data_IF_530930924777
#
_entry.id   IF_530930924777
#
_cell.length_a   1.000
_cell.length_b   1.000
_cell.length_c   1.000
_cell.angle_alpha   90.00
_cell.angle_beta   90.00
_cell.angle_gamma   90.00
#
_symmetry.space_group_name_H-M   'P 1'
#
loop_
_entity.id
_entity.type
_entity.pdbx_description
1 polymer ?
#
# COMPACT_ATOMS: atom_id res chain seq x y z
N UNK A 1 -63.93 2.67 37.78
CA UNK A 1 -62.91 3.32 37.68
C UNK A 1 -61.76 2.65 37.18
N UNK A 2 -60.97 2.98 35.56
CA UNK A 2 -59.68 1.98 34.98
C UNK A 2 -58.85 3.09 35.22
N UNK A 3 -58.05 2.61 36.10
CA UNK A 3 -56.37 2.99 35.78
C UNK A 3 -56.39 2.52 34.94
N UNK A 4 -55.81 3.59 33.80
CA UNK A 4 -54.84 3.38 32.43
C UNK A 4 -53.24 4.34 32.88
N UNK A 5 -52.58 2.97 33.02
CA UNK A 5 -51.37 2.92 33.30
C UNK A 5 -50.53 3.12 32.33
N UNK A 6 -50.25 4.73 31.88
CA UNK A 6 -49.51 5.52 31.26
C UNK A 6 -47.55 5.02 30.72
N UNK A 7 -47.87 3.91 30.60
CA UNK A 7 -45.73 2.91 30.48
C UNK A 7 -45.94 2.93 28.60
N UNK A 8 -45.69 4.11 27.83
CA UNK A 8 -45.02 4.40 26.61
C UNK A 8 -44.48 5.69 26.07
N UNK A 9 -43.54 5.71 26.64
CA UNK A 9 -42.56 6.77 26.88
C UNK A 9 -41.53 5.98 25.49
N UNK A 10 -41.15 6.69 24.43
CA UNK A 10 -40.41 6.43 23.65
C UNK A 10 -39.08 6.54 24.15
N UNK A 11 -38.53 5.73 23.98
CA UNK A 11 -36.58 5.15 24.43
C UNK A 11 -36.06 6.35 23.44
N UNK A 12 -36.25 7.47 24.48
CA UNK A 12 -34.63 8.41 23.84
C UNK A 12 -33.82 7.87 23.58
N UNK A 13 -33.08 7.21 23.09
CA UNK A 13 -31.65 6.45 23.06
C UNK A 13 -30.79 8.23 22.70
N UNK A 14 -29.52 8.40 23.18
CA UNK A 14 -29.30 9.43 22.80
C UNK A 14 -28.48 9.85 21.92
N UNK A 15 -28.43 10.69 20.96
CA UNK A 15 -27.90 11.07 19.92
C UNK A 15 -26.43 10.46 19.31
N UNK A 16 -25.37 10.73 20.71
CA UNK A 16 -24.51 10.39 20.57
C UNK A 16 -24.50 8.39 20.56
N UNK A 17 -25.30 7.75 21.58
CA UNK A 17 -25.31 6.41 21.35
C UNK A 17 -25.48 6.33 19.55
N UNK A 18 -26.57 6.98 18.76
CA UNK A 18 -26.96 6.59 17.37
C UNK A 18 -25.84 6.78 16.58
N UNK A 19 -24.80 7.73 17.08
CA UNK A 19 -23.72 8.07 15.95
C UNK A 19 -22.70 6.83 16.45
N UNK A 20 -22.50 6.29 17.52
CA UNK A 20 -21.49 5.25 17.26
C UNK A 20 -22.06 4.23 16.74
N UNK A 21 -22.94 3.98 16.80
CA UNK A 21 -23.55 2.27 16.23
C UNK A 21 -23.15 2.71 14.34
N UNK A 22 -23.40 4.00 14.20
CA UNK A 22 -22.44 3.98 12.83
C UNK A 22 -21.89 3.93 11.78
N UNK A 23 -21.00 4.55 12.95
CA UNK A 23 -19.28 3.80 12.53
C UNK A 23 -18.54 2.87 12.61
N UNK A 24 -19.36 1.37 13.25
CA UNK A 24 -18.79 0.43 13.78
C UNK A 24 -18.85 -0.90 12.52
N UNK A 25 -19.86 -0.41 11.42
CA UNK A 25 -19.85 -1.14 10.66
C UNK A 25 -18.77 -1.26 9.23
N UNK A 26 -18.62 -2.21 9.36
CA UNK A 26 -17.41 -2.31 8.35
C UNK A 26 -17.98 -2.87 6.91
N UNK A 27 -17.46 -1.90 6.25
CA UNK A 27 -18.31 -2.12 4.58
C UNK A 27 -17.89 -3.81 3.87
N UNK A 28 -18.69 -3.95 3.01
CA UNK A 28 -19.25 -5.07 2.34
C UNK A 28 -17.78 -5.68 1.85
N UNK A 29 -17.29 -4.69 0.99
CA UNK A 29 -16.20 -4.50 0.19
C UNK A 29 -14.90 -4.73 0.82
N UNK A 30 -14.62 -4.79 2.33
CA UNK A 30 -13.46 -4.43 2.91
C UNK A 30 -12.83 -5.51 2.92
N UNK A 31 -11.74 -5.48 2.60
CA UNK A 31 -10.41 -6.93 2.21
C UNK A 31 -10.84 -7.38 1.26
N UNK A 32 -11.79 -7.57 0.20
CA UNK A 32 -12.10 -8.30 -0.74
C UNK A 32 -11.14 -8.40 -2.40
N UNK A 33 -10.91 -6.42 -2.29
CA UNK A 33 -9.76 -6.22 -3.50
C UNK A 33 -8.10 -6.75 -2.92
N UNK A 34 -7.78 -6.76 -1.96
CA UNK A 34 -6.13 -7.36 -1.79
C UNK A 34 -7.04 -8.81 -1.72
N UNK A 35 -7.45 -9.22 -1.36
CA UNK A 35 -7.54 -11.18 -1.33
C UNK A 35 -7.68 -11.26 -2.79
N UNK A 36 -8.57 -10.98 -3.80
CA UNK A 36 -8.66 -11.13 -4.69
C UNK A 36 -7.00 -10.69 -5.73
N UNK A 37 -6.34 -9.64 -5.20
CA UNK A 37 -5.31 -9.57 -5.92
C UNK A 37 -4.17 -10.63 -5.45
N UNK A 38 -4.25 -11.16 -3.91
CA UNK A 38 -3.23 -11.58 -3.65
C UNK A 38 -2.96 -12.56 -4.74
N UNK A 39 -3.40 -13.57 -5.10
CA UNK A 39 -3.00 -14.69 -6.24
C UNK A 39 -2.57 -14.39 -6.99
N UNK A 40 -3.34 -13.27 -7.45
CA UNK A 40 -2.24 -12.19 -8.84
C UNK A 40 -1.15 -11.75 -8.39
N UNK A 41 -0.93 -11.25 -7.52
CA UNK A 41 0.68 -10.79 -6.77
C UNK A 41 1.48 -12.08 -7.05
N UNK A 42 0.84 -13.17 -6.50
CA UNK A 42 1.71 -14.62 -6.06
C UNK A 42 2.46 -15.45 -7.65
N UNK A 43 1.22 -14.93 -8.30
CA UNK A 43 1.80 -15.70 -9.78
C UNK A 43 2.74 -14.68 -10.77
N UNK A 44 2.36 -13.11 -10.38
CA UNK A 44 3.07 -12.37 -11.32
C UNK A 44 5.09 -12.39 -10.63
N UNK A 45 4.67 -12.39 -9.22
CA UNK A 45 5.98 -12.43 -8.70
C UNK A 45 6.94 -13.66 -9.07
N UNK A 46 6.37 -14.19 -8.68
CA UNK A 46 6.90 -15.79 -9.46
C UNK A 46 7.57 -15.96 -11.06
N UNK A 47 6.35 -15.15 -11.69
CA UNK A 47 6.78 -15.22 -13.11
C UNK A 47 8.27 -13.73 -13.43
N UNK A 48 8.12 -13.07 -12.52
CA UNK A 48 9.03 -12.01 -12.00
C UNK A 48 10.56 -12.54 -12.06
N UNK A 49 10.80 -13.64 -10.77
CA UNK A 49 11.63 -13.62 -10.54
C UNK A 49 12.04 -15.24 -11.48
N UNK A 50 11.62 -15.66 -12.14
CA UNK A 50 11.68 -16.86 -13.26
C UNK A 50 12.50 -16.20 -14.34
N UNK A 51 11.76 -15.29 -14.74
CA UNK A 51 12.09 -14.38 -16.30
C UNK A 51 13.37 -13.47 -16.01
N UNK A 52 13.96 -13.18 -14.64
CA UNK A 52 14.73 -12.04 -14.46
C UNK A 52 16.09 -12.63 -15.09
N UNK A 53 16.70 -11.47 -15.45
CA UNK A 53 18.10 -11.44 -15.93
C UNK A 53 18.87 -11.72 -15.01
N UNK A 54 19.71 -12.43 -14.34
CA UNK A 54 20.98 -12.63 -13.56
C UNK A 54 20.26 -12.58 -11.97
N UNK A 55 21.76 -12.87 -11.19
CA UNK A 55 21.17 -12.58 -10.01
C UNK A 55 20.55 -11.35 -9.81
N UNK A 56 21.15 -10.72 -9.62
CA UNK A 56 20.86 -9.31 -8.92
C UNK A 56 19.92 -8.75 -8.85
N UNK A 57 19.14 -9.34 -10.39
CA UNK A 57 17.99 -9.20 -11.15
C UNK A 57 16.59 -9.97 -10.35
N UNK A 58 17.20 -11.71 -10.18
CA UNK A 58 16.04 -12.27 -9.43
C UNK A 58 16.37 -12.09 -7.83
N UNK A 59 17.14 -11.22 -7.46
CA UNK A 59 16.88 -11.04 -5.82
C UNK A 59 15.77 -9.95 -5.62
N UNK A 60 16.41 -9.25 -6.34
CA UNK A 60 15.37 -7.63 -6.81
C UNK A 60 14.25 -7.98 -6.51
N UNK A 61 14.04 -9.13 -7.95
CA UNK A 61 12.54 -9.55 -8.22
C UNK A 61 12.16 -10.27 -6.89
N UNK A 62 12.45 -10.61 -6.38
CA UNK A 62 12.29 -11.59 -4.98
C UNK A 62 11.69 -10.64 -3.73
N UNK A 63 12.93 -9.24 -3.68
CA UNK A 63 12.42 -8.58 -2.78
C UNK A 63 11.30 -8.10 -3.33
N UNK A 64 10.83 -7.57 -4.20
CA UNK A 64 9.78 -7.22 -5.15
C UNK A 64 8.27 -7.95 -4.59
N UNK A 65 8.56 -9.33 -4.94
CA UNK A 65 7.61 -10.11 -4.64
C UNK A 65 7.17 -10.46 -2.74
N UNK A 66 8.11 -10.47 -2.25
CA UNK A 66 8.25 -10.95 -0.85
C UNK A 66 7.43 -9.43 0.16
N UNK A 67 7.60 -8.54 -0.80
CA UNK A 67 6.86 -7.00 0.11
C UNK A 67 5.21 -6.94 -0.69
N UNK A 68 5.52 -7.36 -1.50
CA UNK A 68 3.89 -7.39 -2.70
C UNK A 68 3.12 -8.17 -1.60
N UNK A 69 3.49 -9.63 -1.26
CA UNK A 69 3.00 -10.65 -0.79
C UNK A 69 2.49 -10.15 1.26
N UNK A 70 3.51 -9.93 1.26
CA UNK A 70 3.34 -8.90 2.84
C UNK A 70 2.18 -8.06 3.16
N UNK A 71 2.31 -6.96 1.94
CA UNK A 71 1.42 -6.02 2.01
C UNK A 71 -0.54 -6.96 1.80
N UNK A 72 -0.27 -7.51 0.19
CA UNK A 72 -1.55 -7.59 0.21
C UNK A 72 -2.25 -8.83 1.38
N UNK A 73 -1.20 -9.61 1.46
CA UNK A 73 -1.78 -10.20 2.46
C UNK A 73 -1.91 -10.33 3.96
N UNK A 74 -1.31 -9.66 4.42
CA UNK A 74 -1.74 -8.97 5.79
C UNK A 74 -3.08 -8.23 5.82
N UNK A 75 -3.34 -7.21 4.63
CA UNK A 75 -4.25 -6.52 4.70
C UNK A 75 -5.39 -6.90 3.93
N UNK A 76 -5.61 -8.05 3.71
CA UNK A 76 -6.21 -9.29 3.07
C UNK A 76 -6.80 -10.01 4.52
N UNK A 77 -5.74 -10.71 5.12
CA UNK A 77 -5.79 -10.85 6.82
C UNK A 77 -6.88 -10.09 7.50
N UNK A 78 -5.65 -8.63 7.54
CA UNK A 78 -6.45 -7.92 8.68
C UNK A 78 -7.98 -7.17 8.44
N UNK A 79 -8.11 -7.16 7.12
CA UNK A 79 -9.74 -6.76 6.73
C UNK A 79 -10.69 -7.53 6.19
N UNK A 80 -10.21 -8.59 6.00
CA UNK A 80 -10.72 -9.84 5.88
C UNK A 80 -12.15 -10.33 6.96
N UNK A 81 -11.26 -10.87 8.09
CA UNK A 81 -11.55 -11.64 9.54
C UNK A 81 -12.08 -10.41 10.95
N UNK A 82 -12.83 -10.97 11.42
CA UNK A 82 -12.88 -10.14 12.94
C UNK A 82 -11.95 -11.01 13.93
N UNK A 83 -11.42 -9.93 14.13
CA UNK A 83 -10.11 -10.37 15.30
C UNK A 83 -10.07 -9.66 16.70
N UNK A 84 -9.93 -10.40 17.82
CA UNK A 84 -9.78 -9.94 19.00
C UNK A 84 -9.22 -8.53 18.77
N UNK A 85 -9.16 -7.74 19.92
CA UNK A 85 -8.40 -6.39 20.09
C UNK A 85 -7.16 -6.46 20.02
N UNK A 86 -6.89 -7.26 20.76
CA UNK A 86 -4.79 -7.70 20.51
C UNK A 86 -4.31 -7.81 19.47
N UNK A 87 -5.14 -8.75 18.82
CA UNK A 87 -4.74 -9.10 17.74
C UNK A 87 -4.79 -8.36 16.51
N UNK A 88 -6.21 -7.80 16.49
CA UNK A 88 -6.51 -6.20 15.96
C UNK A 88 -5.59 -5.00 15.97
N UNK A 89 -5.12 -4.66 16.83
CA UNK A 89 -4.54 -3.96 17.00
C UNK A 89 -2.72 -4.00 16.12
N UNK A 90 -1.79 -5.39 16.27
CA UNK A 90 -0.72 -5.75 15.93
C UNK A 90 -0.94 -6.13 14.43
N UNK A 91 -2.26 -6.64 13.98
CA UNK A 91 -2.82 -6.70 12.41
C UNK A 91 -2.60 -5.27 11.68
N UNK A 92 -3.08 -4.20 12.43
CA UNK A 92 -3.21 -2.96 11.87
C UNK A 92 -1.88 -2.49 12.23
N UNK A 93 -1.10 -2.61 12.85
CA UNK A 93 0.35 -2.33 12.75
C UNK A 93 1.57 -2.87 11.71
N UNK A 94 1.37 -3.89 11.38
CA UNK A 94 1.55 -4.62 10.64
C UNK A 94 1.43 -4.45 8.58
N UNK A 95 -0.08 -4.17 8.85
CA UNK A 95 -0.77 -3.46 7.48
C UNK A 95 -0.21 -2.27 7.51
N UNK A 96 -0.08 -1.34 8.35
CA UNK A 96 0.38 -0.12 7.83
C UNK A 96 1.80 -0.27 7.79
N UNK A 97 2.94 -0.77 8.42
CA UNK A 97 4.18 -1.08 8.15
C UNK A 97 4.27 -1.41 6.84
N UNK A 98 3.87 -2.35 6.54
CA UNK A 98 3.83 -2.94 4.66
C UNK A 98 4.07 -2.18 4.25
N UNK A 99 2.96 -1.10 4.19
CA UNK A 99 3.15 0.10 2.98
C UNK A 99 4.64 0.50 2.67
N UNK A 100 5.62 0.86 3.74
CA UNK A 100 7.10 1.32 3.90
C UNK A 100 7.40 0.24 2.64
N UNK A 101 7.27 -0.79 2.99
CA UNK A 101 7.80 -2.28 2.70
C UNK A 101 7.60 -2.31 1.25
N UNK A 102 6.72 -2.39 1.15
CA UNK A 102 6.26 -2.51 -0.53
C UNK A 102 6.58 -1.44 -1.22
N UNK A 103 6.63 -0.12 -0.76
CA UNK A 103 7.91 1.21 -1.63
C UNK A 103 8.77 0.70 -1.85
N UNK A 104 10.04 0.43 -0.38
CA UNK A 104 11.09 -0.22 -0.52
C UNK A 104 11.19 -1.26 -1.18
N UNK A 105 10.50 -1.93 -1.33
CA UNK A 105 10.52 -3.59 -2.40
C UNK A 105 10.20 -3.13 -3.70
N UNK A 106 9.87 -2.01 -4.06
CA UNK A 106 9.39 -1.08 -5.48
C UNK A 106 10.63 -0.85 -5.95
N UNK A 107 10.99 0.13 -4.79
CA UNK A 107 12.12 0.59 -5.31
C UNK A 107 13.56 -0.23 -5.34
N UNK A 108 13.86 -1.73 -5.05
CA UNK A 108 14.84 -2.42 -5.07
C UNK A 108 15.32 -2.57 -6.41
N UNK A 109 14.48 -3.29 -7.61
CA UNK A 109 14.74 -3.49 -8.37
C UNK A 109 15.05 -2.54 -9.82
N UNK A 110 14.19 -1.47 -9.63
CA UNK A 110 14.40 -0.06 -10.16
C UNK A 110 15.60 0.57 -9.99
N UNK A 111 15.90 0.51 -8.99
CA UNK A 111 17.29 1.52 -8.53
C UNK A 111 18.60 0.28 -8.63
N UNK A 112 18.66 -1.10 -8.40
CA UNK A 112 19.64 -1.53 -8.43
C UNK A 112 20.24 -2.15 -10.21
N UNK A 113 18.80 -2.18 -10.80
CA UNK A 113 19.22 -2.28 -12.50
C UNK A 113 18.80 -0.90 -13.34
N UNK A 114 18.28 -0.54 -13.01
CA UNK A 114 17.98 0.75 -13.66
C UNK A 114 19.57 2.03 -13.81
N UNK A 115 19.67 2.15 -12.75
CA UNK A 115 20.99 3.43 -12.28
C UNK A 115 22.66 3.17 -12.04
N UNK A 116 23.48 4.00 -12.46
CA UNK A 116 24.54 3.31 -12.49
C UNK A 116 24.84 3.21 -10.51
N UNK A 117 25.68 2.34 -10.67
CA UNK A 117 25.60 2.06 -9.05
C UNK A 117 26.12 2.98 -7.92
N UNK A 118 26.54 4.23 -8.30
CA UNK A 118 26.65 4.94 -7.27
C UNK A 118 25.38 5.73 -7.16
N UNK A 119 24.56 5.76 -7.75
CA UNK A 119 22.87 6.80 -7.53
C UNK A 119 22.37 5.57 -7.05
N UNK A 120 22.57 4.34 -7.42
CA UNK A 120 21.72 3.13 -7.25
C UNK A 120 21.87 3.09 -5.39
N UNK A 121 23.54 3.06 -5.06
CA UNK A 121 23.29 2.65 -3.70
C UNK A 121 22.94 4.02 -2.76
N UNK A 122 23.13 5.11 -3.48
CA UNK A 122 22.92 6.51 -2.78
C UNK A 122 21.04 5.92 -2.61
N UNK A 123 20.23 5.60 -3.58
CA UNK A 123 19.14 5.84 -3.41
C UNK A 123 18.46 4.80 -2.50
N UNK A 124 19.01 3.38 -3.02
CA UNK A 124 18.56 1.99 -2.13
C UNK A 124 18.91 2.63 -0.75
N UNK A 125 19.63 2.97 -0.44
CA UNK A 125 20.02 3.29 1.33
C UNK A 125 19.15 4.06 2.17
N UNK A 126 18.86 5.44 1.18
CA UNK A 126 18.21 6.43 1.49
C UNK A 126 16.34 5.70 1.80
N UNK A 127 15.83 4.76 0.56
CA UNK A 127 14.82 4.22 0.73
C UNK A 127 14.39 3.15 2.08
N UNK A 128 15.43 2.12 1.86
CA UNK A 128 15.70 1.25 2.81
C UNK A 128 15.69 2.10 4.61
N UNK A 129 16.75 2.91 4.40
CA UNK A 129 16.40 3.64 5.74
C UNK A 129 15.70 4.18 6.45
N UNK A 130 14.52 5.02 5.18
CA UNK A 130 13.72 6.11 5.45
C UNK A 130 12.33 5.17 5.67
N UNK A 131 12.14 3.58 4.78
CA UNK A 131 11.42 2.54 5.53
C UNK A 131 11.59 1.91 6.57
N UNK A 132 12.19 1.60 7.35
CA UNK A 132 12.74 1.11 8.78
C UNK A 132 12.66 2.04 9.69
N UNK A 133 12.99 3.22 9.59
CA UNK A 133 12.33 4.15 10.39
C UNK A 133 10.65 4.83 10.43
N UNK A 134 10.15 4.74 9.16
CA UNK A 134 8.93 4.39 8.86
C UNK A 134 7.94 3.48 9.87
N UNK A 135 8.80 2.11 9.67
CA UNK A 135 8.16 1.13 10.20
C UNK A 135 8.35 1.50 11.61
N UNK A 136 9.16 1.26 12.29
CA UNK A 136 9.66 1.85 13.65
C UNK A 136 8.29 2.72 14.15
N UNK A 137 8.38 3.61 13.29
CA UNK A 137 7.17 5.15 13.69
C UNK A 137 5.95 4.63 13.57
N UNK A 138 5.44 3.48 12.60
CA UNK A 138 4.05 2.81 12.92
C UNK A 138 4.16 2.36 13.80
N UNK A 139 5.07 0.62 13.97
CA UNK A 139 5.03 -0.07 15.09
C UNK A 139 4.77 1.03 16.36
N UNK A 140 5.98 2.05 16.86
CA UNK A 140 6.00 2.10 18.29
C UNK A 140 4.12 3.91 18.46
N UNK A 141 4.19 4.43 17.42
CA UNK A 141 3.02 5.67 17.03
C UNK A 141 2.30 4.97 16.14
N UNK A 142 1.47 4.17 17.09
CA UNK A 142 0.22 3.75 15.86
C UNK A 142 -0.95 4.56 16.04
N UNK A 143 -1.14 5.95 17.25
CA UNK A 143 -2.35 6.40 17.26
C UNK A 143 -1.57 7.91 16.23
N UNK A 144 -0.52 8.07 15.61
CA UNK A 144 -0.07 8.93 14.38
C UNK A 144 -1.44 9.79 14.02
N UNK A 145 -1.45 10.84 13.72
CA UNK A 145 -2.19 11.23 13.04
C UNK A 145 -1.96 11.22 11.28
N UNK A 146 -3.68 11.12 11.07
CA UNK A 146 -3.49 10.31 9.63
C UNK A 146 -2.76 11.10 8.02
N UNK A 147 -3.00 12.46 8.17
CA UNK A 147 -2.22 13.25 7.45
C UNK A 147 -0.29 13.35 7.52
N UNK A 148 0.06 12.47 8.90
CA UNK A 148 1.50 12.69 8.82
C UNK A 148 2.25 11.81 8.01
N UNK A 149 1.53 10.33 8.68
CA UNK A 149 2.37 8.72 7.71
C UNK A 149 1.96 9.21 6.02
N UNK A 150 0.48 9.75 5.94
CA UNK A 150 0.47 9.72 4.02
C UNK A 150 1.50 10.80 3.69
N UNK A 151 2.04 11.79 4.02
CA UNK A 151 3.07 12.45 3.30
C UNK A 151 3.84 12.10 3.45
N UNK A 152 4.57 11.14 4.90
CA UNK A 152 5.40 10.39 4.46
C UNK A 152 5.92 9.47 3.37
N UNK A 153 4.65 8.56 3.19
CA UNK A 153 4.60 7.78 2.02
C UNK A 153 4.80 8.22 1.14
N UNK A 154 3.95 9.38 0.55
CA UNK A 154 3.99 10.13 -0.65
C UNK A 154 5.37 10.88 -0.94
N UNK A 155 6.34 11.55 -0.18
CA UNK A 155 7.77 11.76 -0.46
C UNK A 155 8.53 11.03 -0.33
N UNK A 156 8.05 9.59 0.29
CA UNK A 156 9.04 8.59 0.16
C UNK A 156 8.77 7.80 -1.41
N UNK A 157 7.85 7.97 -1.95
CA UNK A 157 7.01 7.38 -3.29
C UNK A 157 7.55 8.09 -4.30
N UNK A 158 7.74 9.84 -4.17
CA UNK A 158 8.18 10.58 -5.67
C UNK A 158 9.85 10.83 -5.68
N UNK A 159 10.76 10.14 -4.50
CA UNK A 159 12.15 10.22 -4.29
C UNK A 159 12.59 9.94 -5.85
N UNK A 160 12.18 9.09 -6.67
CA UNK A 160 12.59 8.32 -7.86
C UNK A 160 12.55 9.89 -9.01
N UNK A 161 12.05 10.51 -8.11
CA UNK A 161 11.72 11.62 -9.26
C UNK A 161 13.45 13.04 -9.77
N UNK A 162 13.75 12.80 -8.57
CA UNK A 162 15.41 13.29 -8.43
C UNK A 162 16.29 12.56 -9.31
N UNK A 163 15.85 11.20 -9.81
CA UNK A 163 16.69 10.66 -10.74
C UNK A 163 15.96 10.21 -12.35
N UNK A 164 15.00 11.50 -12.02
CA UNK A 164 14.30 11.16 -13.15
C UNK A 164 14.63 11.17 -15.05
N UNK A 165 16.13 11.84 -15.42
CA UNK A 165 16.64 11.74 -16.28
C UNK A 165 17.45 10.50 -17.02
N UNK A 166 17.51 10.10 -15.61
CA UNK A 166 18.33 8.65 -16.09
C UNK A 166 17.73 7.69 -16.27
N UNK A 167 16.04 7.72 -15.41
CA UNK A 167 15.66 6.44 -15.47
C UNK A 167 14.28 6.35 -17.12
N UNK A 168 14.19 7.76 -17.56
CA UNK A 168 13.93 8.34 -18.93
C UNK A 168 14.99 7.45 -20.24
N UNK A 169 16.52 8.12 -19.71
CA UNK A 169 17.36 7.27 -20.58
C UNK A 169 17.54 6.04 -20.82
N UNK A 170 16.83 5.08 -19.58
CA UNK A 170 17.13 3.80 -19.60
C UNK A 170 15.98 3.23 -20.15
N UNK A 171 14.59 3.52 -20.33
CA UNK A 171 13.60 3.00 -21.06
C UNK A 171 12.43 3.57 -20.48
N UNK A 172 11.35 4.72 -21.91
CA UNK A 172 10.56 5.55 -21.45
C UNK A 172 9.23 5.21 -20.72
N UNK A 173 9.35 3.77 -21.41
CA UNK A 173 7.89 2.98 -21.17
C UNK A 173 8.20 2.44 -19.73
N UNK A 174 8.70 2.45 -18.86
CA UNK A 174 9.16 2.00 -17.80
C UNK A 174 9.07 3.43 -16.88
N UNK A 175 9.66 4.51 -16.90
CA UNK A 175 9.56 5.34 -16.64
C UNK A 175 8.08 5.92 -16.33
N UNK A 176 7.46 5.64 -17.93
CA UNK A 176 5.96 6.53 -17.88
C UNK A 176 4.51 5.12 -16.92
N UNK A 177 5.09 3.97 -16.84
CA UNK A 177 4.70 3.55 -15.82
C UNK A 177 4.84 3.48 -14.25
N UNK A 178 6.34 3.76 -13.68
CA UNK A 178 6.69 4.36 -12.43
C UNK A 178 5.81 5.61 -12.29
N UNK A 179 5.59 6.76 -13.16
CA UNK A 179 5.01 7.89 -12.68
C UNK A 179 3.52 7.47 -12.79
N UNK A 180 2.81 6.98 -13.58
CA UNK A 180 1.64 6.96 -13.52
C UNK A 180 1.41 6.08 -12.23
N UNK A 181 1.98 4.67 -11.41
CA UNK A 181 2.27 4.11 -10.47
C UNK A 181 1.92 4.97 -9.34
N UNK A 182 3.30 6.16 -9.24
CA UNK A 182 3.12 7.10 -8.32
C UNK A 182 1.95 7.95 -7.81
N UNK A 183 1.33 8.38 -9.20
CA UNK A 183 -0.16 8.90 -9.57
C UNK A 183 -1.13 8.43 -8.72
N UNK A 184 -0.61 7.16 -9.07
CA UNK A 184 -2.19 6.20 -8.74
C UNK A 184 -2.04 5.90 -7.03
N UNK A 185 -0.77 5.71 -6.61
CA UNK A 185 -1.02 6.02 -5.25
C UNK A 185 -1.03 7.22 -4.60
N UNK A 186 -0.33 8.38 -5.42
CA UNK A 186 -0.65 9.76 -4.56
C UNK A 186 -2.53 10.09 -4.60
N UNK A 187 -3.42 9.92 -5.20
CA UNK A 187 -4.63 9.67 -5.52
C UNK A 187 -5.08 8.82 -4.36
N UNK A 188 -5.01 7.59 -4.53
CA UNK A 188 -5.53 6.31 -3.39
C UNK A 188 -5.14 6.91 -1.99
N UNK A 189 -3.84 7.99 -1.58
CA UNK A 189 -3.72 8.39 -0.48
C UNK A 189 -4.44 9.31 0.18
N UNK A 190 -4.45 10.27 -0.88
CA UNK A 190 -5.40 11.44 -0.92
C UNK A 190 -6.77 11.25 -0.25
N UNK A 191 -7.26 10.41 -1.14
CA UNK A 191 -9.14 9.80 -0.50
C UNK A 191 -8.64 9.26 0.64
N UNK A 192 -7.91 8.52 1.03
CA UNK A 192 -7.23 7.70 2.39
C UNK A 192 -7.62 8.64 3.31
N UNK A 193 -6.41 9.87 3.50
CA UNK A 193 -6.78 10.95 4.15
C UNK A 193 -7.60 11.79 4.34
N UNK A 194 -8.13 12.42 3.14
CA UNK A 194 -9.46 12.94 3.06
C UNK A 194 -10.93 12.48 3.74
N UNK A 195 -10.86 10.91 4.03
CA UNK A 195 -12.19 10.30 3.95
C UNK A 195 -12.91 10.42 3.46
N UNK A 196 -13.15 10.70 1.97
CA UNK A 196 -14.60 10.76 0.81
C UNK A 196 -13.41 10.59 -0.14
N UNK A 197 -14.32 10.05 -1.49
CA UNK A 197 -15.54 10.14 -1.18
C UNK A 197 -15.91 8.49 -0.20
N UNK A 198 -17.52 8.08 -0.31
CA UNK A 198 -17.86 7.08 0.04
C UNK A 198 -19.22 6.88 -0.77
N UNK A 199 -19.08 6.42 -1.77
CA UNK A 199 -20.23 6.41 -3.15
C UNK A 199 -21.30 5.60 -2.69
N UNK A 200 -20.88 4.35 -2.17
CA UNK A 200 -21.85 3.55 -1.63
C UNK A 200 -21.44 3.11 -0.14
N UNK A 201 -22.59 3.95 0.97
CA UNK A 201 -22.00 3.79 2.29
C UNK A 201 -22.56 2.65 2.69
N UNK A 202 -21.87 1.99 3.68
CA UNK A 202 -21.92 0.53 4.50
C UNK A 202 -21.24 -0.24 3.46
N UNK A 203 -20.67 -0.48 1.95
CA UNK A 203 -20.36 -1.44 0.99
C UNK A 203 -18.90 -0.96 0.35
N UNK A 204 -18.91 0.36 -0.03
CA UNK A 204 -17.79 0.82 -1.05
C UNK A 204 -17.27 2.41 -0.56
N UNK A 205 -16.12 2.62 -0.05
CA UNK A 205 -16.11 3.99 0.49
C UNK A 205 -14.69 4.32 0.31
N UNK A 206 -14.06 5.41 1.17
CA UNK A 206 -12.49 6.27 0.21
C UNK A 206 -11.76 4.89 0.40
N UNK A 207 -11.76 3.82 1.84
CA UNK A 207 -10.58 2.91 1.85
C UNK A 207 -10.73 2.02 1.12
N UNK A 208 -12.00 1.16 0.49
CA UNK A 208 -11.80 0.52 -0.75
C UNK A 208 -11.26 1.46 -1.80
N UNK A 209 -11.52 2.20 -2.10
CA UNK A 209 -11.01 3.14 -3.32
C UNK A 209 -9.30 3.30 -3.24
N UNK A 210 -9.01 3.74 -2.15
CA UNK A 210 -7.53 3.31 -1.75
C UNK A 210 -7.16 2.18 -1.93
N UNK A 211 -7.63 1.09 -1.80
CA UNK A 211 -7.09 -0.34 -1.73
C UNK A 211 -7.11 -0.63 -3.41
N UNK A 212 -7.88 -0.02 -4.31
CA UNK A 212 -7.89 0.09 -5.84
C UNK A 212 -7.46 0.72 -6.56
N UNK A 213 -6.89 2.04 -5.96
CA UNK A 213 -5.59 2.64 -6.35
C UNK A 213 -4.70 2.10 -5.91
N UNK A 214 -3.97 1.42 -4.71
CA UNK A 214 -2.82 0.68 -4.46
C UNK A 214 -2.43 -0.67 -5.32
N UNK A 215 -3.68 -0.75 -5.87
CA UNK A 215 -3.63 -2.31 -6.92
C UNK A 215 -3.45 -2.03 -8.48
N UNK A 216 -4.15 -0.82 -8.54
CA UNK A 216 -3.79 -0.13 -10.34
C UNK A 216 -2.10 0.64 -10.35
N UNK A 217 -1.80 1.00 -9.17
CA UNK A 217 -0.23 1.30 -8.95
C UNK A 217 0.39 0.45 -8.86
N UNK A 218 0.28 -1.35 -8.09
CA UNK A 218 1.03 -2.17 -8.01
C UNK A 218 1.32 -2.86 -9.50
N UNK A 219 0.61 -2.88 -10.33
CA UNK A 219 0.22 -3.70 -11.90
C UNK A 219 1.15 -2.57 -12.53
N UNK A 220 0.86 -1.10 -12.60
CA UNK A 220 1.75 -0.31 -13.25
C UNK A 220 3.23 -0.40 -12.72
N UNK A 221 3.66 -0.50 -11.27
CA UNK A 221 4.86 -0.74 -10.71
C UNK A 221 5.73 -2.07 -11.35
N UNK A 222 4.84 -3.07 -11.43
CA UNK A 222 4.88 -4.13 -11.86
C UNK A 222 5.42 -4.60 -13.31
N UNK A 223 4.95 -3.75 -14.23
CA UNK A 223 5.21 -4.63 -14.81
C UNK A 223 6.77 -3.36 -15.21
N UNK A 224 6.32 -2.36 -15.10
CA UNK A 224 8.20 -1.53 -14.74
C UNK A 224 9.33 -2.27 -14.29
N UNK A 225 8.76 -3.09 -13.59
CA UNK A 225 9.58 -4.54 -12.48
C UNK A 225 9.89 -5.06 -13.55
N UNK A 226 9.68 -5.70 -14.10
CA UNK A 226 9.06 -6.89 -15.28
C UNK A 226 9.90 -6.39 -16.61
N UNK A 227 9.96 -4.99 -17.16
CA UNK A 227 10.73 -4.30 -17.93
C UNK A 227 12.44 -4.12 -17.86
N UNK A 228 12.20 -3.85 -16.95
CA UNK A 228 14.16 -4.02 -16.14
C UNK A 228 14.53 -4.83 -15.53
N UNK A 229 13.99 -5.80 -14.99
CA UNK A 229 14.36 -6.74 -14.69
C UNK A 229 14.55 -8.17 -16.08
N UNK A 230 13.92 -7.97 -16.82
CA UNK A 230 14.60 -8.83 -18.73
C UNK A 230 15.59 -7.84 -18.96
N UNK A 231 15.76 -6.75 -19.05
CA UNK A 231 17.08 -5.98 -19.62
C UNK A 231 17.72 -5.30 -18.72
N UNK A 232 18.55 -5.51 -17.49
CA UNK A 232 19.19 -4.86 -16.99
C UNK A 232 20.08 -4.00 -17.21
N UNK A 233 20.52 -2.69 -16.96
CA UNK A 233 21.26 -1.60 -17.75
C UNK A 233 22.69 -2.48 -17.19
N UNK A 234 23.66 -2.44 -17.86
CA UNK A 234 25.50 -2.36 -18.16
C UNK A 234 26.16 -1.20 -16.72
N UNK A 235 26.23 -1.60 -16.21
CA UNK A 235 27.00 -0.70 -15.50
C UNK A 235 26.30 -0.36 -14.31
N UNK A 236 24.80 -1.00 -14.11
CA UNK A 236 24.23 -1.22 -12.84
C UNK A 236 24.72 -2.15 -11.91
N UNK A 237 24.20 -2.56 -10.54
CA UNK A 237 24.52 -3.41 -9.95
C UNK A 237 24.00 -5.25 -11.11
N UNK A 238 23.45 -5.07 -11.95
CA UNK A 238 23.39 -6.12 -12.47
C UNK A 238 24.67 -7.30 -13.26
#
# INVERSE_FOLDING_TARGET
MVEINSENEPLHLPLTELSQTTEDVKPTWRGWIHTGVLPIAIAGGIVLVVLADGLTAKIAAAVFFASSILLFGTSAIYHRFNWKPKAKKALKRFDHANIFLLIAGSYTPITLLALPQEKGLLLIVAIWATALLGIGFRVFWLGAPRWLYVIIYILMGWAAVVFLPDFVAVNLAMMVLILAGGLMYTIGALFYALKKPNPVPGHFGFHEIFHSFTVLAFLCHWAAVLIICLNPVAGSFA
#
